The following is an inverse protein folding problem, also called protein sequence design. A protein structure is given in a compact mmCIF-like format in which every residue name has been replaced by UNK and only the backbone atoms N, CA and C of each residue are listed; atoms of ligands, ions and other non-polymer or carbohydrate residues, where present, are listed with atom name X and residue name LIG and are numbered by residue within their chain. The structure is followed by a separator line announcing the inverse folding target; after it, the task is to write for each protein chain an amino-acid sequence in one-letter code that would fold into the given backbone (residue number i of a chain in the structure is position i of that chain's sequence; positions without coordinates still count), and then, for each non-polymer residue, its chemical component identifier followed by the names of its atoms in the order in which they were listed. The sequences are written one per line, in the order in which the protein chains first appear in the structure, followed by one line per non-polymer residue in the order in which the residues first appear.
data_IF_082031508425
#
_entry.id   IF_082031508425
#
_cell.length_a   1.000
_cell.length_b   1.000
_cell.length_c   1.000
_cell.angle_alpha   90.00
_cell.angle_beta   90.00
_cell.angle_gamma   90.00
#
_symmetry.space_group_name_H-M   'P 1'
#
loop_
_entity.id
_entity.type
_entity.pdbx_description
1 polymer ?
#
# COMPACT_ATOMS: atom_id res chain seq x y z
N UNK A 1 8.06 35.28 0.30
CA UNK A 1 9.07 34.11 0.86
C UNK A 1 10.42 34.89 0.04
N UNK A 2 11.04 34.80 1.27
CA UNK A 2 12.79 35.52 0.26
C UNK A 2 13.65 34.01 -0.10
N UNK A 3 14.15 34.53 -1.30
CA UNK A 3 15.04 33.19 -2.31
C UNK A 3 15.69 32.75 -1.85
N UNK A 4 16.69 33.34 -1.06
CA UNK A 4 17.61 31.90 -0.02
C UNK A 4 17.05 31.11 0.51
N UNK A 5 15.60 31.00 0.99
CA UNK A 5 15.51 30.05 1.95
C UNK A 5 15.02 28.77 1.18
N UNK A 6 14.58 29.28 -0.78
CA UNK A 6 14.12 28.77 -1.02
C UNK A 6 15.04 28.13 -1.76
N UNK A 7 16.04 28.40 -1.73
CA UNK A 7 17.42 27.71 -2.89
C UNK A 7 17.56 26.74 -1.91
N UNK A 8 18.28 26.96 -0.26
CA UNK A 8 18.48 26.24 0.85
C UNK A 8 17.59 24.79 0.77
N UNK A 9 16.39 25.08 0.33
CA UNK A 9 14.96 23.95 0.48
C UNK A 9 15.62 23.21 -0.45
N UNK A 10 15.57 23.29 -2.09
CA UNK A 10 15.89 23.02 -2.98
C UNK A 10 17.48 22.16 -2.91
N UNK A 11 18.40 22.72 -2.21
CA UNK A 11 19.83 22.03 -1.92
C UNK A 11 19.77 21.13 -1.07
N UNK A 12 18.63 21.21 0.21
CA UNK A 12 18.64 20.07 1.06
C UNK A 12 17.69 18.94 -0.03
N UNK A 13 16.64 18.96 -0.55
CA UNK A 13 15.92 17.81 -1.30
C UNK A 13 16.85 17.69 -2.20
N UNK A 14 17.46 18.46 -3.11
CA UNK A 14 18.85 17.76 -3.80
C UNK A 14 19.81 16.61 -3.11
N UNK A 15 20.29 16.97 -1.98
CA UNK A 15 21.09 15.90 -1.05
C UNK A 15 20.94 14.67 -0.94
N UNK A 16 19.36 14.88 -0.46
CA UNK A 16 18.54 14.03 0.11
C UNK A 16 18.55 12.84 -1.08
N UNK A 17 17.68 13.36 -2.08
CA UNK A 17 17.33 12.78 -3.54
C UNK A 17 19.16 11.70 -3.92
N UNK A 18 19.94 12.46 -3.58
CA UNK A 18 21.50 12.12 -3.77
C UNK A 18 21.69 11.10 -3.37
N UNK A 19 21.44 11.10 -1.87
CA UNK A 19 21.68 9.82 -1.02
C UNK A 19 20.79 8.99 -1.41
N UNK A 20 19.39 9.21 -1.61
CA UNK A 20 18.73 7.58 -1.98
C UNK A 20 19.03 7.40 -3.33
N UNK A 21 20.02 7.66 -4.30
CA UNK A 21 20.59 7.19 -5.18
C UNK A 21 21.70 6.17 -4.46
N UNK A 22 22.65 6.69 -3.54
CA UNK A 22 23.53 6.02 -3.39
C UNK A 22 23.31 4.69 -1.98
N UNK A 23 21.66 4.73 -1.88
CA UNK A 23 21.49 3.36 -0.77
C UNK A 23 20.77 2.41 -1.74
N UNK A 24 21.16 1.33 -1.18
CA UNK A 24 20.95 0.04 -1.23
C UNK A 24 19.47 -0.23 -1.00
N UNK A 25 18.32 0.23 -1.62
CA UNK A 25 17.08 0.31 -0.74
C UNK A 25 16.55 -1.04 -1.26
N UNK A 26 15.82 -1.80 -0.49
CA UNK A 26 15.24 -3.37 -0.37
C UNK A 26 14.16 -3.60 -1.49
N UNK A 27 14.53 -4.60 -2.16
CA UNK A 27 13.55 -5.06 -3.28
C UNK A 27 12.28 -4.51 -3.32
N UNK A 28 11.86 -4.85 -2.07
CA UNK A 28 9.99 -4.41 -1.97
C UNK A 28 10.20 -3.26 -1.06
N UNK A 29 10.79 -1.78 -1.16
CA UNK A 29 11.14 -0.69 -0.68
C UNK A 29 9.78 0.15 -1.45
N UNK A 30 9.26 -0.17 -2.46
CA UNK A 30 8.16 0.14 -3.32
C UNK A 30 6.83 -0.09 -2.76
N UNK A 31 7.11 -1.71 -1.95
CA UNK A 31 5.82 -2.25 -1.05
C UNK A 31 5.55 -1.71 0.47
N UNK A 32 6.82 -0.73 1.10
CA UNK A 32 6.74 -0.40 2.13
C UNK A 32 5.88 0.95 2.54
N UNK A 33 5.02 0.88 3.94
CA UNK A 33 4.38 2.10 3.83
C UNK A 33 4.92 2.66 5.48
N UNK A 34 4.59 3.86 5.07
CA UNK A 34 5.11 5.15 6.75
C UNK A 34 3.75 4.96 7.56
N UNK A 35 3.69 4.10 8.60
CA UNK A 35 2.37 4.12 9.71
C UNK A 35 3.15 5.42 10.14
N UNK A 36 1.44 6.38 10.25
CA UNK A 36 1.09 7.44 10.78
C UNK A 36 1.23 7.30 11.91
N UNK A 37 1.19 6.22 12.73
CA UNK A 37 0.78 6.09 14.48
C UNK A 37 2.25 5.70 14.81
N UNK A 38 3.17 5.61 14.55
CA UNK A 38 4.48 5.01 15.37
C UNK A 38 5.32 5.21 14.84
N UNK A 39 5.63 6.13 13.31
CA UNK A 39 6.40 6.31 12.49
C UNK A 39 7.92 5.28 11.61
N UNK A 40 7.05 3.75 12.02
CA UNK A 40 7.48 2.82 11.19
C UNK A 40 7.31 2.35 9.87
N UNK A 41 8.26 2.61 9.13
CA UNK A 41 8.58 2.20 6.80
C UNK A 41 8.84 0.59 7.12
N UNK A 42 8.33 -0.04 6.88
CA UNK A 42 7.93 -1.22 6.25
C UNK A 42 6.75 -1.55 6.02
N UNK A 43 7.03 -3.37 5.07
CA UNK A 43 5.43 -3.44 4.62
C UNK A 43 4.54 -3.56 5.93
N UNK A 44 3.24 -3.63 5.36
CA UNK A 44 2.22 -3.93 6.18
C UNK A 44 1.48 -5.45 5.67
N UNK A 45 0.99 -5.89 6.66
CA UNK A 45 0.60 -6.86 6.78
C UNK A 45 -0.98 -6.97 6.26
N UNK A 46 -1.05 -7.42 5.12
CA UNK A 46 -2.67 -7.25 4.41
C UNK A 46 -3.82 -7.80 4.81
N UNK A 47 -4.86 -7.93 4.91
CA UNK A 47 -6.26 -8.48 5.68
C UNK A 47 -7.44 -7.96 4.71
N UNK A 48 -7.86 -8.74 4.31
CA UNK A 48 -9.33 -8.49 3.70
C UNK A 48 -10.01 -8.54 4.78
N UNK A 49 -10.66 -6.93 4.66
CA UNK A 49 -12.15 -6.66 5.26
C UNK A 49 -13.11 -7.00 4.43
N UNK A 50 -13.14 -8.31 4.52
CA UNK A 50 -14.32 -9.01 4.06
C UNK A 50 -15.57 -8.76 4.99
N UNK A 51 -16.30 -7.80 4.58
CA UNK A 51 -17.83 -8.49 4.80
C UNK A 51 -18.10 -9.45 4.97
N UNK A 52 -17.61 -10.69 5.83
CA UNK A 52 -17.44 -12.28 5.61
C UNK A 52 -18.30 -12.93 5.34
N UNK A 53 -20.05 -12.07 5.26
CA UNK A 53 -21.59 -12.54 5.07
C UNK A 53 -21.84 -12.13 3.69
N UNK A 54 -20.85 -11.15 3.11
CA UNK A 54 -21.09 -10.73 1.77
C UNK A 54 -20.09 -10.91 0.65
N UNK A 55 -20.50 -12.11 -0.15
CA UNK A 55 -19.99 -12.57 -1.67
C UNK A 55 -19.13 -11.18 -2.36
N UNK A 56 -18.09 -10.53 -2.94
CA UNK A 56 -17.53 -9.94 -3.31
C UNK A 56 -18.45 -9.44 -4.30
N UNK A 57 -18.79 -10.20 -5.37
CA UNK A 57 -19.91 -9.74 -6.69
C UNK A 57 -20.93 -9.36 -6.00
N UNK A 58 -21.68 -9.85 -4.77
CA UNK A 58 -22.64 -9.11 -3.85
C UNK A 58 -21.83 -7.59 -3.72
N UNK A 59 -20.94 -7.45 -3.02
CA UNK A 59 -20.36 -6.26 -2.58
C UNK A 59 -19.84 -5.11 -3.65
N UNK A 60 -19.05 -5.67 -4.65
CA UNK A 60 -19.21 -5.08 -6.07
C UNK A 60 -20.67 -4.68 -6.95
N UNK A 61 -21.48 -5.16 -6.58
CA UNK A 61 -22.75 -4.79 -7.31
C UNK A 61 -23.52 -3.38 -6.50
N UNK A 62 -23.74 -3.64 -4.81
CA UNK A 62 -24.10 -3.04 -4.33
C UNK A 62 -23.43 -1.42 -3.88
N UNK A 63 -22.10 -1.36 -3.87
CA UNK A 63 -21.46 -0.35 -3.52
C UNK A 63 -20.81 0.47 -4.26
N UNK A 64 -20.76 -0.66 -5.66
CA UNK A 64 -19.50 0.34 -6.81
C UNK A 64 -18.01 0.31 -6.37
N UNK A 65 -17.93 -0.45 -5.78
CA UNK A 65 -16.17 -0.66 -4.93
C UNK A 65 -15.75 -1.77 -4.65
N UNK A 66 -14.43 -2.04 -4.78
CA UNK A 66 -13.71 -3.27 -4.32
C UNK A 66 -13.68 -3.77 -2.97
N UNK A 67 -14.26 -4.79 -2.54
CA UNK A 67 -13.80 -5.24 -0.97
C UNK A 67 -12.74 -4.66 -0.59
N UNK A 68 -12.92 -3.61 0.71
CA UNK A 68 -11.47 -3.26 1.21
C UNK A 68 -10.66 -4.13 1.62
N UNK A 69 -9.60 -3.88 1.15
CA UNK A 69 -8.42 -4.09 2.15
C UNK A 69 -7.79 -3.71 2.89
N UNK A 70 -7.57 -4.06 4.75
CA UNK A 70 -6.88 -3.42 5.64
C UNK A 70 -5.52 -3.56 5.52
N UNK A 71 -4.75 -2.44 5.66
CA UNK A 71 -3.36 -2.63 5.75
C UNK A 71 -3.05 -2.49 7.68
N UNK A 72 -2.45 -3.59 8.30
CA UNK A 72 -1.85 -2.93 9.24
C UNK A 72 -0.22 -3.13 9.57
N UNK A 73 0.04 -2.22 10.73
CA UNK A 73 1.66 -1.98 10.73
C UNK A 73 2.18 -3.19 11.54
N UNK A 74 3.13 -3.71 11.13
CA UNK A 74 3.68 -5.04 11.95
C UNK A 74 4.63 -4.68 13.33
N UNK A 75 4.71 -3.09 13.41
CA UNK A 75 4.92 -2.65 14.93
C UNK A 75 4.04 -2.27 16.07
N UNK A 76 2.75 -1.64 15.43
CA UNK A 76 2.19 -1.36 16.14
C UNK A 76 0.62 -1.55 16.17
N UNK A 77 0.42 -2.48 15.02
CA UNK A 77 -1.16 -3.05 14.81
C UNK A 77 -1.94 -1.95 14.70
N UNK A 78 -1.65 -0.67 14.18
CA UNK A 78 -2.49 0.42 13.72
C UNK A 78 -3.10 -0.21 12.48
N UNK A 79 -4.50 -0.09 12.13
CA UNK A 79 -4.82 -0.33 10.85
C UNK A 79 -5.24 0.89 9.89
N UNK A 80 -5.14 0.09 9.18
CA UNK A 80 -5.88 1.54 7.96
C UNK A 80 -6.67 0.75 6.43
N UNK A 81 -7.13 1.81 6.23
CA UNK A 81 -8.17 1.29 4.68
C UNK A 81 -6.80 1.24 3.85
N UNK A 82 -6.80 0.69 2.70
CA UNK A 82 -6.12 0.47 1.45
C UNK A 82 -7.03 0.80 0.30
N UNK A 83 -6.26 1.66 -0.11
CA UNK A 83 -7.21 2.11 -0.96
C UNK A 83 -7.01 1.45 -2.61
N UNK A 84 -7.54 0.96 -3.69
CA UNK A 84 -7.11 0.12 -4.58
C UNK A 84 -5.61 1.32 -5.48
N UNK A 85 -5.73 2.01 -5.38
CA UNK A 85 -3.91 2.41 -5.85
C UNK A 85 -2.87 2.25 -5.67
N UNK A 86 -2.92 1.94 -4.22
CA UNK A 86 -1.84 1.66 -3.82
C UNK A 86 -1.27 0.08 -4.05
N UNK A 87 -0.25 0.19 -5.41
CA UNK A 87 0.36 -1.30 -5.55
C UNK A 87 0.66 -2.27 -4.75
N UNK A 88 0.32 -2.38 -3.71
CA UNK A 88 0.44 -4.02 -2.85
C UNK A 88 -1.48 -4.56 -2.62
N UNK A 89 -2.18 -2.75 -2.92
CA UNK A 89 -3.64 -3.77 -3.08
C UNK A 89 -4.03 -4.31 -3.86
N UNK A 90 -3.11 -3.71 -5.30
CA UNK A 90 -3.47 -4.34 -6.35
C UNK A 90 -3.00 -5.44 -6.80
N UNK A 91 -1.70 -5.60 -6.55
CA UNK A 91 -1.30 -7.19 -6.17
C UNK A 91 -2.06 -8.14 -5.72
N UNK A 92 -2.18 -7.71 -4.72
CA UNK A 92 -2.93 -8.85 -4.03
C UNK A 92 -4.34 -8.93 -4.36
N UNK A 93 -5.27 -8.32 -5.19
CA UNK A 93 -6.19 -8.05 -5.60
C UNK A 93 -5.98 -9.03 -7.24
N UNK A 94 -5.32 -8.96 -7.76
CA UNK A 94 -5.11 -9.64 -8.96
C UNK A 94 -4.50 -10.97 -8.82
N UNK A 95 -3.71 -11.38 -7.36
CA UNK A 95 -2.98 -12.67 -7.55
C UNK A 95 -4.45 -13.44 -6.54
N UNK A 96 -5.16 -12.73 -6.19
CA UNK A 96 -6.35 -13.67 -5.46
C UNK A 96 -7.81 -14.10 -6.91
N UNK A 97 -7.52 -13.12 -7.97
CA UNK A 97 -8.76 -13.38 -8.98
C UNK A 97 -7.75 -14.86 -9.47
N UNK A 98 -6.71 -14.67 -10.11
CA UNK A 98 -6.24 -15.78 -10.74
C UNK A 98 -5.93 -17.37 -9.83
N UNK A 99 -6.06 -17.50 -8.78
CA UNK A 99 -6.44 -18.67 -8.06
C UNK A 99 -7.16 -19.35 -8.37
N UNK A 100 -8.86 -18.13 -8.75
CA UNK A 100 -10.06 -18.72 -8.90
C UNK A 100 -10.80 -19.16 -10.33
N UNK A 101 -9.69 -19.17 -11.08
CA UNK A 101 -10.20 -20.28 -12.92
C UNK A 101 -9.34 -21.50 -12.89
N UNK A 102 -9.16 -22.01 -11.90
CA UNK A 102 -8.42 -23.45 -12.20
C UNK A 102 -9.34 -25.23 -11.78
N UNK A 103 -10.98 -24.59 -11.41
CA UNK A 103 -11.16 -25.53 -11.30
C UNK A 103 -12.89 -25.46 -12.19
N UNK A 104 -13.42 -25.97 -12.97
CA UNK A 104 -14.32 -27.33 -13.46
C UNK A 104 -13.97 -27.66 -15.09
N UNK A 105 -13.15 -28.78 -15.28
CA UNK A 105 -12.85 -28.96 -16.46
C UNK A 105 -13.07 -30.47 -16.00
N UNK A 106 -13.75 -31.51 -15.67
CA UNK A 106 -14.04 -33.19 -15.87
C UNK A 106 -15.61 -33.47 -15.67
#
# INVERSE_FOLDING_TARGET
MDRAHVNDFIKRVVRQYLRLQETDLPDDFLLWHLCTECGHAGRERLYRSEMRWLPAGVFRLLFCRAPAIIGRCERCGSSRLLPMHDVATREHYLTQMTCSTTTTAQ
#
